data_IF_465440335107
#
_entry.id   IF_465440335107
#
_cell.length_a   1.000
_cell.length_b   1.000
_cell.length_c   1.000
_cell.angle_alpha   90.00
_cell.angle_beta   90.00
_cell.angle_gamma   90.00
#
_symmetry.space_group_name_H-M   'P 1'
#
loop_
_entity.id
_entity.type
_entity.pdbx_description
1 polymer ?
#
# COMPACT_ATOMS: atom_id res chain seq x y z
N UNK A 1 -9.56 -16.84 -12.77
CA UNK A 1 -8.72 -16.50 -11.75
C UNK A 1 -6.89 -16.01 -12.24
N UNK A 2 -6.55 -14.87 -11.36
CA UNK A 2 -5.27 -14.85 -11.87
C UNK A 2 -4.63 -16.74 -11.46
N UNK A 3 -3.19 -16.45 -12.16
CA UNK A 3 -2.41 -17.93 -11.58
C UNK A 3 -1.02 -17.05 -11.44
N UNK A 4 -0.92 -16.50 -12.26
CA UNK A 4 0.53 -16.14 -11.18
C UNK A 4 1.16 -14.18 -11.27
N UNK A 5 1.85 -13.77 -10.83
CA UNK A 5 2.52 -12.61 -10.88
C UNK A 5 4.18 -13.11 -11.32
N UNK A 6 4.25 -11.70 -11.74
CA UNK A 6 6.11 -11.52 -11.89
C UNK A 6 5.94 -10.09 -12.38
N UNK A 7 7.36 -9.34 -11.65
CA UNK A 7 7.69 -8.40 -11.89
C UNK A 7 8.89 -8.59 -12.69
N UNK A 8 8.98 -7.73 -13.94
CA UNK A 8 9.84 -7.90 -15.19
C UNK A 8 10.42 -7.05 -14.80
N UNK A 9 10.79 -5.69 -14.52
CA UNK A 9 11.59 -4.82 -14.03
C UNK A 9 11.05 -4.03 -12.97
N UNK A 10 11.92 -2.62 -12.49
CA UNK A 10 11.35 -1.73 -12.21
C UNK A 10 9.88 -1.14 -12.05
N UNK A 11 9.49 -0.71 -13.52
CA UNK A 11 8.38 -0.23 -13.80
C UNK A 11 7.28 -0.93 -14.72
N UNK A 12 7.53 -2.39 -14.95
CA UNK A 12 6.53 -3.69 -15.54
C UNK A 12 6.34 -4.60 -14.77
N UNK A 13 5.15 -5.22 -14.72
CA UNK A 13 5.09 -6.39 -13.81
C UNK A 13 3.99 -6.97 -15.38
N UNK A 14 3.85 -8.52 -14.89
CA UNK A 14 2.85 -9.50 -15.69
C UNK A 14 2.14 -9.80 -14.95
N UNK A 15 0.40 -10.15 -15.25
CA UNK A 15 -0.36 -10.96 -14.46
C UNK A 15 -0.88 -11.78 -15.41
N UNK A 16 -0.61 -13.26 -14.85
CA UNK A 16 -0.87 -14.34 -15.93
C UNK A 16 -2.30 -14.94 -15.26
N UNK A 17 -3.32 -15.27 -16.52
CA UNK A 17 -4.40 -15.56 -15.94
C UNK A 17 -5.11 -17.16 -16.75
N UNK A 18 -5.77 -17.69 -15.58
CA UNK A 18 -6.36 -19.49 -16.29
C UNK A 18 -7.28 -19.24 -17.42
N UNK A 19 -7.22 -18.41 -17.97
CA UNK A 19 -8.35 -18.10 -19.28
C UNK A 19 -7.71 -16.87 -20.07
N UNK A 20 -8.21 -16.81 -21.06
CA UNK A 20 -8.49 -15.27 -21.34
C UNK A 20 -9.60 -14.83 -21.18
N UNK A 21 -9.52 -12.90 -20.64
CA UNK A 21 -10.34 -12.63 -19.92
C UNK A 21 -10.99 -11.49 -21.03
N UNK A 22 -12.07 -10.77 -21.00
CA UNK A 22 -12.18 -9.25 -21.86
C UNK A 22 -11.08 -8.41 -21.71
N UNK A 23 -10.16 -7.48 -22.24
CA UNK A 23 -9.51 -6.68 -21.67
C UNK A 23 -10.10 -5.45 -21.07
N UNK A 24 -11.56 -5.04 -21.92
CA UNK A 24 -11.85 -3.90 -21.45
C UNK A 24 -12.63 -3.98 -19.98
N UNK A 25 -13.07 -5.29 -19.87
CA UNK A 25 -13.89 -5.18 -18.80
C UNK A 25 -12.97 -5.12 -17.22
N UNK A 26 -12.02 -6.30 -17.68
CA UNK A 26 -10.42 -6.38 -16.76
C UNK A 26 -9.70 -5.32 -16.29
N UNK A 27 -10.17 -4.32 -16.98
CA UNK A 27 -9.67 -2.65 -16.85
C UNK A 27 -10.14 -2.13 -16.07
N UNK A 28 -11.65 -2.10 -16.92
CA UNK A 28 -12.76 -0.88 -15.99
C UNK A 28 -12.94 -1.53 -15.14
N UNK A 29 -12.88 -2.80 -14.32
CA UNK A 29 -13.76 -3.27 -13.32
C UNK A 29 -12.56 -4.06 -12.38
N UNK A 30 -12.34 -4.88 -12.97
CA UNK A 30 -11.20 -5.22 -11.68
C UNK A 30 -9.55 -4.98 -11.88
N UNK A 31 -8.90 -4.33 -12.32
CA UNK A 31 -7.51 -3.66 -12.05
C UNK A 31 -7.80 -2.11 -11.94
N UNK A 32 -9.12 -1.48 -12.29
CA UNK A 32 -9.15 -0.22 -11.50
C UNK A 32 -9.46 -0.15 -10.11
N UNK A 33 -9.55 -1.11 -9.41
CA UNK A 33 -9.26 -1.79 -7.84
C UNK A 33 -8.35 -1.85 -7.30
N UNK A 34 -7.02 -2.61 -8.17
CA UNK A 34 -6.28 -2.67 -7.33
C UNK A 34 -5.48 -1.12 -7.08
N UNK A 35 -4.75 -1.04 -5.78
CA UNK A 35 -4.54 0.06 -5.22
C UNK A 35 -3.17 -0.75 -4.35
N UNK A 36 -1.78 -0.26 -5.25
CA UNK A 36 -0.46 -0.58 -4.85
C UNK A 36 -0.10 0.22 -3.45
N UNK A 37 0.34 -0.66 -2.86
CA UNK A 37 0.87 -0.37 -1.16
C UNK A 37 2.39 -0.53 -1.50
N UNK A 38 3.20 0.69 -0.31
CA UNK A 38 4.41 1.33 -0.54
C UNK A 38 5.03 0.50 0.18
N UNK A 39 5.48 -1.14 -0.36
CA UNK A 39 6.51 -2.26 0.38
C UNK A 39 7.53 -1.76 1.32
N UNK A 40 8.29 -0.77 0.61
CA UNK A 40 9.34 -0.43 0.80
C UNK A 40 9.46 0.26 1.99
N UNK A 41 8.67 0.54 2.51
CA UNK A 41 8.28 0.92 3.99
C UNK A 41 7.45 0.23 4.99
N UNK A 42 6.19 -0.24 4.13
CA UNK A 42 5.23 -1.13 5.37
C UNK A 42 6.10 -2.56 5.38
N UNK A 43 6.74 -3.32 4.39
CA UNK A 43 6.94 -4.60 4.79
C UNK A 43 7.76 -5.16 6.12
N UNK A 44 7.28 -4.94 7.54
CA UNK A 44 8.19 -4.98 8.41
C UNK A 44 7.36 -5.73 9.44
N UNK A 45 8.04 -6.08 10.78
CA UNK A 45 7.05 -6.71 11.35
C UNK A 45 6.97 -6.27 13.04
N UNK A 46 7.66 -4.41 13.19
CA UNK A 46 7.53 -4.07 14.21
C UNK A 46 8.48 -2.57 13.87
N UNK A 47 8.24 -1.94 14.39
CA UNK A 47 8.84 -0.01 14.26
C UNK A 47 10.31 -0.14 14.25
N UNK A 48 11.06 -0.90 15.09
CA UNK A 48 12.64 -1.09 14.35
C UNK A 48 13.03 -2.11 13.45
N UNK A 49 11.89 -3.19 12.86
CA UNK A 49 12.19 -3.98 11.99
C UNK A 49 12.36 -3.78 10.47
N UNK A 50 13.62 -4.34 10.24
CA UNK A 50 14.09 -4.23 8.79
C UNK A 50 13.18 -4.69 7.99
N UNK A 51 12.44 -3.56 6.88
CA UNK A 51 12.20 -3.88 5.80
C UNK A 51 12.78 -5.14 4.76
N UNK A 52 11.92 -5.83 4.00
CA UNK A 52 12.28 -7.07 3.75
C UNK A 52 10.89 -8.05 2.93
N UNK A 53 11.49 -8.99 1.76
CA UNK A 53 9.92 -9.19 1.11
C UNK A 53 9.55 -10.29 2.00
N UNK A 54 8.99 -9.76 3.18
CA UNK A 54 8.38 -10.84 4.47
C UNK A 54 6.98 -11.06 3.70
N UNK A 55 6.09 -10.28 2.89
CA UNK A 55 5.02 -10.54 2.15
C UNK A 55 4.83 -11.09 1.07
N UNK A 56 5.73 -11.92 1.21
CA UNK A 56 6.00 -13.22 -0.56
C UNK A 56 5.44 -14.49 0.06
N UNK A 57 5.97 -14.61 1.78
CA UNK A 57 4.97 -16.03 2.28
C UNK A 57 3.76 -15.27 3.03
N UNK A 58 2.91 -16.72 3.02
CA UNK A 58 1.80 -16.19 3.90
C UNK A 58 1.82 -16.06 5.64
N UNK A 59 2.87 -16.66 6.11
CA UNK A 59 3.24 -16.32 7.49
C UNK A 59 3.53 -15.48 7.61
N UNK A 60 4.60 -14.65 6.49
CA UNK A 60 4.92 -13.55 6.90
C UNK A 60 4.35 -12.37 6.16
N UNK A 61 3.48 -11.93 5.35
CA UNK A 61 2.49 -11.82 5.17
C UNK A 61 1.18 -11.16 6.67
N UNK A 62 1.01 -12.02 7.15
CA UNK A 62 0.27 -12.13 8.26
C UNK A 62 1.14 -11.47 9.44
N UNK A 63 2.18 -11.92 9.57
CA UNK A 63 2.88 -10.75 10.60
C UNK A 63 2.97 -8.91 9.95
N UNK A 64 3.01 -8.75 8.79
CA UNK A 64 3.28 -7.47 8.16
C UNK A 64 1.75 -7.10 8.57
N UNK A 65 0.59 -7.97 8.18
CA UNK A 65 -0.62 -7.00 8.54
C UNK A 65 -0.84 -6.81 9.59
N UNK A 66 -0.38 -8.34 11.16
CA UNK A 66 -0.35 -7.76 12.00
C UNK A 66 -0.07 -6.33 13.22
N UNK A 67 1.13 -6.12 12.43
CA UNK A 67 1.91 -4.77 12.50
C UNK A 67 1.04 -3.59 11.92
N UNK A 68 0.78 -3.39 10.47
CA UNK A 68 0.35 -2.46 10.20
C UNK A 68 -1.27 -2.41 11.03
N UNK A 69 -2.04 -3.26 11.45
CA UNK A 69 -3.51 -3.11 11.99
C UNK A 69 -2.81 -2.31 13.42
N UNK A 70 -1.64 -2.72 14.17
CA UNK A 70 -1.13 -2.10 15.23
C UNK A 70 -0.38 -1.36 15.96
N UNK A 71 -0.11 -0.96 14.33
CA UNK A 71 -0.36 0.49 14.15
C UNK A 71 -1.04 1.48 14.06
N UNK A 72 -2.08 0.88 13.10
CA UNK A 72 -3.38 1.81 12.63
C UNK A 72 -4.28 2.27 14.08
N UNK A 73 -4.03 1.10 15.30
CA UNK A 73 -4.93 1.46 16.25
C UNK A 73 -4.52 2.94 16.87
N UNK A 74 -3.27 3.11 16.51
CA UNK A 74 -2.44 4.69 17.43
C UNK A 74 -2.81 5.55 16.61
N UNK A 75 -4.33 5.95 16.74
CA UNK A 75 -4.90 7.00 15.50
C UNK A 75 -4.01 8.69 16.49
N UNK A 76 -3.82 8.38 17.63
CA UNK A 76 -3.09 10.16 17.88
C UNK A 76 -1.59 10.06 17.18
N UNK A 77 -1.18 8.89 16.16
CA UNK A 77 -0.07 9.06 15.97
C UNK A 77 0.22 9.50 14.15
N UNK A 78 -0.98 9.36 13.48
CA UNK A 78 -1.54 9.67 12.18
C UNK A 78 -1.09 10.73 11.91
N UNK A 79 -0.59 11.63 12.29
CA UNK A 79 -0.36 12.98 11.63
C UNK A 79 1.55 12.89 11.55
N UNK A 80 1.72 12.26 12.53
CA UNK A 80 3.48 12.28 13.17
C UNK A 80 4.32 10.86 12.99
N UNK A 81 4.09 9.95 12.94
CA UNK A 81 4.47 8.30 12.64
C UNK A 81 5.04 8.54 11.12
N UNK A 82 6.34 7.99 10.93
CA UNK A 82 6.96 7.84 9.74
C UNK A 82 5.64 6.87 8.86
N UNK A 83 5.45 5.47 9.04
CA UNK A 83 5.05 4.48 8.43
C UNK A 83 3.79 5.28 7.21
N UNK A 84 3.04 6.39 7.90
CA UNK A 84 1.77 6.85 7.08
C UNK A 84 2.39 7.90 6.17
N UNK A 85 3.51 8.58 6.25
CA UNK A 85 4.21 9.74 5.50
C UNK A 85 4.15 9.39 4.03
N UNK A 86 4.46 8.22 3.89
CA UNK A 86 4.91 7.62 2.28
C UNK A 86 2.97 7.24 1.68
N UNK A 87 2.99 8.03 0.72
CA UNK A 87 1.91 8.41 0.14
C UNK A 87 1.90 8.49 -1.50
N UNK A 88 1.21 7.96 -2.48
CA UNK A 88 0.87 8.36 -3.64
C UNK A 88 -0.10 9.33 -4.48
N UNK A 89 -0.66 10.09 -3.39
CA UNK A 89 -2.02 10.60 -3.64
C UNK A 89 -1.46 12.64 -3.36
N UNK A 90 -2.38 13.20 -3.93
CA UNK A 90 -2.09 14.86 -4.09
C UNK A 90 -2.02 14.99 -2.72
N UNK A 91 -2.34 14.54 -1.59
CA UNK A 91 -2.65 15.42 -0.16
C UNK A 91 -1.68 14.12 0.67
N UNK A 92 -0.75 14.86 1.66
CA UNK A 92 -0.24 14.48 2.63
C UNK A 92 -1.11 15.22 4.35
N UNK A 93 -0.83 13.90 5.26
CA UNK A 93 -1.85 14.48 6.71
C UNK A 93 -0.56 15.58 7.14
N UNK A 94 -1.72 16.59 7.27
CA UNK A 94 -0.90 17.91 7.90
C UNK A 94 -1.08 17.56 9.80
N UNK A 95 -2.91 17.26 10.18
CA UNK A 95 -2.73 16.86 11.36
C UNK A 95 -3.80 16.13 11.54
N UNK A 96 -4.04 15.33 12.52
CA UNK A 96 -5.34 14.30 12.85
C UNK A 96 -5.85 14.39 14.04
N UNK A 97 -6.51 14.67 14.35
CA UNK A 97 -7.42 14.59 16.21
C UNK A 97 -8.27 13.46 16.09
N UNK A 98 -8.26 13.03 17.31
CA UNK A 98 -9.07 11.45 17.78
C UNK A 98 -10.50 11.83 18.00
N UNK A 99 -10.78 13.36 17.22
CA UNK A 99 -12.06 13.91 17.43
C UNK A 99 -12.85 13.71 15.74
N UNK A 100 -11.96 13.38 14.99
CA UNK A 100 -12.13 13.42 13.60
C UNK A 100 -12.05 14.15 12.96
N UNK A 101 -11.27 15.55 13.24
CA UNK A 101 -10.73 16.32 12.37
C UNK A 101 -9.32 16.03 11.80
N UNK A 102 -9.11 15.97 10.58
CA UNK A 102 -8.04 16.13 9.64
C UNK A 102 -7.55 17.11 9.08
N UNK A 103 -6.75 17.83 9.08
CA UNK A 103 -6.13 18.60 7.66
C UNK A 103 -5.11 18.30 7.06
N UNK A 104 -5.50 18.51 5.78
CA UNK A 104 -4.33 17.94 4.73
C UNK A 104 -3.39 19.31 3.74
N UNK A 105 -2.62 18.85 3.56
CA UNK A 105 -1.52 19.72 3.07
C UNK A 105 -1.63 19.07 1.62
N UNK A 106 -0.79 19.97 0.47
CA UNK A 106 -0.74 19.51 -0.87
C UNK A 106 0.68 18.53 -0.96
N UNK A 107 0.62 17.78 -1.79
CA UNK A 107 1.52 16.66 -1.54
C UNK A 107 2.49 17.04 -3.14
N UNK A 108 4.03 18.17 -2.37
CA UNK A 108 4.62 18.38 -3.07
C UNK A 108 5.46 17.94 -4.90
N UNK A 109 5.53 16.05 -4.17
CA UNK A 109 6.14 15.38 -5.28
C UNK A 109 5.57 14.75 -5.45
N UNK A 110 3.66 14.63 -5.49
CA UNK A 110 2.78 14.20 -6.45
C UNK A 110 2.83 14.17 -7.85
N UNK A 111 2.92 13.45 -8.41
CA UNK A 111 3.03 12.80 -9.89
C UNK A 111 2.25 12.72 -10.91
N UNK A 112 0.74 12.80 -10.84
CA UNK A 112 -0.41 13.26 -11.59
C UNK A 112 -1.14 11.90 -11.48
N UNK A 113 -0.42 10.92 -10.79
CA UNK A 113 -0.86 9.23 -10.86
C UNK A 113 -1.07 8.62 -12.48
#
# INVERSE_FOLDING_TARGET
NWTSFKTVDATHFTLTFDKAYNPQWMLANELSMIRPMPQHVWDKTSDAGTVSDQDRGTAGAKKVWSYLNGAAKKISGYASDPLWKTVSGPYTIKTFTTAGKVQLTANAKYDGG
#
